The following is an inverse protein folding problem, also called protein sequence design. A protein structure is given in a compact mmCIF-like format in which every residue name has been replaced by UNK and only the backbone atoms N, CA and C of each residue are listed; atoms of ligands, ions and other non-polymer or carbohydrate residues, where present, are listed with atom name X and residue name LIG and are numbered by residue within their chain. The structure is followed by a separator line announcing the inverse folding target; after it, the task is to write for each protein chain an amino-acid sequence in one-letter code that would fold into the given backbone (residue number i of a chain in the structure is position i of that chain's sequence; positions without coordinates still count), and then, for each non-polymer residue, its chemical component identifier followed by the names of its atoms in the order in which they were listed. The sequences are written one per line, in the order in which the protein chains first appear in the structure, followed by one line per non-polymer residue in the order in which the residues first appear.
data_IF_415369344742
#
_entry.id   IF_415369344742
#
_cell.length_a   1.000
_cell.length_b   1.000
_cell.length_c   1.000
_cell.angle_alpha   90.00
_cell.angle_beta   90.00
_cell.angle_gamma   90.00
#
_symmetry.space_group_name_H-M   'P 1'
#
loop_
_entity.id
_entity.type
_entity.pdbx_description
1 polymer ?
#
# COMPACT_ATOMS: atom_id res chain seq x y z
N UNK A 1 -22.98 30.54 -7.12
CA UNK A 1 -22.23 29.98 -7.79
C UNK A 1 -21.97 28.37 -7.62
N UNK A 2 -21.68 27.94 -8.64
CA UNK A 2 -21.88 26.53 -9.62
C UNK A 2 -20.84 26.10 -8.80
N UNK A 3 -21.03 24.99 -8.51
CA UNK A 3 -20.06 24.47 -7.49
C UNK A 3 -19.11 23.64 -8.25
N UNK A 4 -17.57 23.62 -7.62
CA UNK A 4 -16.29 23.37 -8.29
C UNK A 4 -16.36 21.93 -8.08
N UNK A 5 -16.19 20.38 -8.50
CA UNK A 5 -16.48 19.05 -8.01
C UNK A 5 -15.06 18.32 -9.29
N UNK A 6 -15.09 17.43 -8.52
CA UNK A 6 -13.76 16.13 -8.84
C UNK A 6 -15.19 14.81 -9.46
N UNK A 7 -14.85 14.90 -11.09
CA UNK A 7 -15.34 13.34 -11.44
C UNK A 7 -13.79 12.79 -11.64
N UNK A 8 -14.22 11.47 -11.04
CA UNK A 8 -13.25 10.52 -10.98
C UNK A 8 -13.19 9.38 -12.00
N UNK A 9 -14.06 9.38 -12.59
CA UNK A 9 -14.00 8.40 -14.29
C UNK A 9 -14.58 9.92 -15.24
N UNK A 10 -13.99 8.77 -16.57
CA UNK A 10 -14.42 9.59 -17.86
C UNK A 10 -14.89 8.64 -18.71
N UNK A 11 -15.68 9.35 -19.69
CA UNK A 11 -15.94 8.32 -20.74
C UNK A 11 -14.59 7.63 -21.81
N UNK A 12 -13.92 7.30 -21.26
CA UNK A 12 -12.29 6.97 -22.01
C UNK A 12 -12.41 5.67 -21.79
N UNK A 13 -11.18 4.92 -22.94
CA UNK A 13 -10.34 3.92 -23.16
C UNK A 13 -9.35 3.68 -21.70
N UNK A 14 -9.07 2.19 -21.94
CA UNK A 14 -7.71 2.24 -21.05
C UNK A 14 -7.58 2.88 -19.34
N UNK A 15 -6.29 3.03 -19.27
CA UNK A 15 -5.93 4.03 -17.88
C UNK A 15 -6.49 5.34 -17.67
N UNK A 16 -6.64 6.01 -18.78
CA UNK A 16 -7.50 7.12 -18.61
C UNK A 16 -8.83 7.34 -18.35
N UNK A 17 -9.55 6.34 -18.01
CA UNK A 17 -11.07 6.41 -17.61
C UNK A 17 -10.90 6.72 -16.13
N UNK A 18 -9.69 6.17 -15.18
CA UNK A 18 -9.48 6.56 -13.85
C UNK A 18 -8.75 8.07 -13.47
N UNK A 19 -8.55 8.69 -15.29
CA UNK A 19 -8.31 10.11 -14.50
C UNK A 19 -9.10 11.56 -14.46
N UNK A 20 -8.88 11.54 -13.15
CA UNK A 20 -9.55 12.61 -12.55
C UNK A 20 -10.34 13.83 -14.04
N UNK A 21 -11.27 14.64 -14.06
CA UNK A 21 -11.46 15.85 -14.70
C UNK A 21 -11.90 16.89 -13.61
N UNK A 22 -12.13 17.87 -13.69
CA UNK A 22 -12.88 18.80 -13.07
C UNK A 22 -13.78 19.45 -13.77
N UNK A 23 -15.33 19.50 -12.69
CA UNK A 23 -16.41 20.40 -13.53
C UNK A 23 -16.28 21.15 -12.44
N UNK A 24 -17.22 22.33 -13.53
CA UNK A 24 -17.97 23.78 -12.56
C UNK A 24 -19.49 23.19 -12.72
N UNK A 25 -20.31 22.83 -11.79
CA UNK A 25 -21.47 22.30 -12.22
C UNK A 25 -21.50 21.12 -12.98
N UNK A 26 -22.48 20.84 -14.15
CA UNK A 26 -21.87 19.67 -14.72
C UNK A 26 -21.35 19.90 -16.17
N UNK A 27 -20.11 20.91 -16.02
CA UNK A 27 -19.63 21.59 -17.34
C UNK A 27 -17.88 21.45 -17.28
N UNK A 28 -17.08 20.89 -18.09
CA UNK A 28 -15.75 21.04 -17.78
C UNK A 28 -15.44 22.43 -17.27
N UNK A 29 -14.56 21.94 -16.54
CA UNK A 29 -13.93 23.86 -15.63
C UNK A 29 -13.09 24.64 -16.40
N UNK A 30 -12.15 23.58 -16.90
CA UNK A 30 -10.92 24.18 -17.72
C UNK A 30 -10.32 23.11 -18.86
N UNK A 31 -10.19 23.32 -20.01
CA UNK A 31 -9.73 22.66 -21.01
C UNK A 31 -8.37 22.07 -20.62
N UNK A 32 -7.42 23.39 -20.56
CA UNK A 32 -6.05 23.16 -20.21
C UNK A 32 -6.00 22.33 -19.01
N UNK A 33 -6.73 22.31 -17.83
CA UNK A 33 -6.63 21.90 -17.00
C UNK A 33 -6.98 20.49 -16.91
N UNK A 34 -7.66 20.12 -17.89
CA UNK A 34 -7.86 18.80 -18.03
C UNK A 34 -7.05 18.25 -19.12
N UNK A 35 -6.21 18.55 -19.71
CA UNK A 35 -5.11 18.24 -20.40
C UNK A 35 -4.31 17.90 -19.45
N UNK A 36 -3.77 18.94 -18.34
CA UNK A 36 -2.79 18.93 -17.39
C UNK A 36 -3.05 17.32 -16.70
N UNK A 37 -4.50 16.77 -16.55
CA UNK A 37 -4.44 15.92 -15.52
C UNK A 37 -4.34 14.40 -16.71
N UNK A 38 -5.05 14.48 -18.14
CA UNK A 38 -4.40 13.25 -19.09
C UNK A 38 -2.57 13.50 -19.19
N UNK A 39 -1.82 14.07 -19.42
CA UNK A 39 -0.69 14.43 -19.47
C UNK A 39 0.05 13.74 -17.68
N UNK A 40 -0.91 13.44 -16.47
CA UNK A 40 -0.06 12.81 -15.64
C UNK A 40 0.53 11.70 -15.62
N UNK A 41 -0.48 10.80 -16.10
CA UNK A 41 -0.33 9.15 -16.19
C UNK A 41 1.41 9.26 -17.15
N UNK A 42 1.52 9.92 -18.22
CA UNK A 42 3.05 10.30 -19.11
C UNK A 42 3.88 11.01 -18.53
N UNK A 43 4.04 11.53 -17.48
CA UNK A 43 4.68 12.26 -16.52
C UNK A 43 4.91 11.19 -15.34
N UNK A 44 4.59 10.24 -14.99
CA UNK A 44 5.22 9.21 -14.22
C UNK A 44 3.79 9.42 -12.52
N UNK A 45 2.87 9.76 -12.84
CA UNK A 45 1.86 9.69 -11.91
C UNK A 45 0.71 8.66 -12.87
N UNK A 46 0.62 7.27 -12.54
CA UNK A 46 -0.07 6.45 -12.63
C UNK A 46 -0.82 5.66 -11.98
N UNK A 47 -0.24 6.45 -10.60
CA UNK A 47 -1.48 5.61 -9.61
C UNK A 47 -2.70 6.40 -9.49
N UNK A 48 -3.95 5.50 -9.38
CA UNK A 48 -5.30 6.14 -9.51
C UNK A 48 -4.84 6.74 -7.72
N UNK A 49 -4.77 6.58 -6.80
CA UNK A 49 -4.76 7.35 -5.44
C UNK A 49 -3.88 8.34 -5.50
N UNK A 50 -2.74 8.28 -6.52
CA UNK A 50 -2.08 9.36 -6.46
C UNK A 50 -2.97 10.67 -7.25
N UNK A 51 -3.20 10.02 -8.44
CA UNK A 51 -4.51 11.45 -9.50
C UNK A 51 -5.39 12.12 -8.68
N UNK A 52 -6.28 10.92 -8.02
CA UNK A 52 -7.53 11.32 -7.03
C UNK A 52 -7.01 12.61 -6.40
N UNK A 53 -5.99 12.26 -5.30
CA UNK A 53 -5.34 13.32 -4.34
C UNK A 53 -4.87 14.13 -5.30
N UNK A 54 -4.00 14.44 -5.90
CA UNK A 54 -4.13 16.06 -6.74
C UNK A 54 -5.26 16.47 -7.32
N UNK A 55 -6.22 15.42 -7.60
CA UNK A 55 -7.39 16.51 -8.18
C UNK A 55 -7.90 16.88 -7.06
N UNK A 56 -8.47 15.86 -5.69
CA UNK A 56 -8.82 16.98 -4.66
C UNK A 56 -8.13 17.88 -4.16
N UNK A 57 -6.72 17.95 -3.93
CA UNK A 57 -5.88 19.19 -3.84
C UNK A 57 -6.33 20.43 -4.49
N UNK A 58 -6.40 19.79 -5.74
CA UNK A 58 -6.16 21.20 -6.95
C UNK A 58 -7.57 21.69 -6.76
N UNK A 59 -8.81 21.19 -6.78
CA UNK A 59 -10.07 21.62 -6.37
C UNK A 59 -10.39 22.71 -5.46
N UNK A 60 -9.41 21.73 -4.08
CA UNK A 60 -9.45 22.63 -3.17
C UNK A 60 -8.94 24.53 -3.01
N UNK A 61 -8.11 24.48 -3.88
CA UNK A 61 -7.49 25.43 -4.66
C UNK A 61 -8.28 26.48 -5.80
N UNK A 62 -9.28 25.96 -6.51
CA UNK A 62 -9.83 25.91 -7.38
C UNK A 62 -10.83 26.88 -6.80
N UNK A 63 -11.35 26.18 -5.79
CA UNK A 63 -12.57 26.63 -5.17
C UNK A 63 -12.24 27.79 -4.07
N UNK A 64 -10.80 28.18 -3.84
CA UNK A 64 -10.13 29.36 -3.10
C UNK A 64 -9.71 30.84 -3.94
N UNK A 65 -9.80 30.27 -5.26
CA UNK A 65 -8.94 31.36 -6.34
C UNK A 65 -10.84 31.64 -7.04
N UNK A 66 -12.11 31.12 -6.65
CA UNK A 66 -13.75 31.39 -7.12
C UNK A 66 -13.92 32.06 -6.54
N UNK A 67 -13.90 31.93 -4.86
CA UNK A 67 -13.69 33.02 -4.02
C UNK A 67 -13.14 34.35 -3.99
N UNK A 68 -11.70 33.97 -4.55
CA UNK A 68 -11.22 35.61 -5.05
C UNK A 68 -11.47 36.58 -6.06
N UNK A 69 -12.28 35.80 -6.84
CA UNK A 69 -12.32 36.14 -8.56
C UNK A 69 -11.63 35.80 -9.29
N UNK A 70 -10.76 35.21 -9.83
CA UNK A 70 -9.34 34.63 -9.66
C UNK A 70 -9.48 33.31 -10.48
N UNK A 71 -8.95 32.90 -11.80
CA UNK A 71 -9.11 31.59 -12.75
C UNK A 71 -7.86 31.03 -12.05
N UNK A 72 -7.69 29.56 -12.55
CA UNK A 72 -6.12 28.97 -11.88
C UNK A 72 -4.80 29.61 -12.65
N UNK A 73 -4.99 29.88 -13.88
CA UNK A 73 -4.24 30.48 -14.41
C UNK A 73 -3.61 31.88 -14.48
N UNK A 74 -4.57 32.73 -13.57
CA UNK A 74 -4.42 34.11 -13.11
C UNK A 74 -4.11 34.33 -11.33
N UNK A 75 -3.67 33.36 -10.87
CA UNK A 75 -2.96 32.81 -9.38
C UNK A 75 -1.41 33.77 -9.38
N UNK A 76 -1.53 34.31 -8.16
CA UNK A 76 -0.45 35.10 -8.00
C UNK A 76 0.18 34.60 -6.85
N UNK A 77 1.57 34.99 -6.30
CA UNK A 77 2.36 34.74 -5.22
C UNK A 77 1.07 35.39 -3.89
N UNK A 78 0.36 36.12 -3.97
CA UNK A 78 -0.11 36.68 -2.96
C UNK A 78 -1.50 35.64 -2.40
N UNK A 79 -2.08 35.44 -3.73
CA UNK A 79 -2.85 34.27 -3.27
C UNK A 79 -2.23 32.87 -2.59
N UNK A 80 -1.22 32.52 -3.24
CA UNK A 80 -0.78 30.72 -2.41
C UNK A 80 -0.44 31.27 -0.89
N UNK A 81 -0.05 32.64 -0.87
CA UNK A 81 0.10 33.17 0.80
C UNK A 81 -1.36 33.03 1.59
N UNK A 82 -2.09 33.72 0.85
CA UNK A 82 -3.52 33.97 1.39
C UNK A 82 -3.92 32.70 1.35
N UNK A 83 -4.05 31.70 0.56
CA UNK A 83 -4.37 30.44 0.78
C UNK A 83 -3.85 29.57 2.24
N UNK A 84 -2.35 29.59 2.10
CA UNK A 84 -1.38 29.19 3.49
C UNK A 84 -1.87 30.03 4.66
N UNK A 85 -2.54 31.26 4.76
CA UNK A 85 -3.21 31.53 5.43
C UNK A 85 -4.47 31.18 5.93
N UNK A 86 -5.18 30.85 5.39
CA UNK A 86 -6.38 30.30 5.55
C UNK A 86 -6.58 28.86 5.86
N UNK A 87 -5.53 28.05 5.13
CA UNK A 87 -5.76 26.65 5.45
C UNK A 87 -4.74 26.23 6.84
N UNK A 88 -3.51 26.97 7.58
CA UNK A 88 -2.56 26.46 8.08
C UNK A 88 -2.82 27.28 9.52
N UNK A 89 -3.48 28.71 9.16
CA UNK A 89 -3.40 29.77 10.59
C UNK A 89 -5.21 30.21 10.82
N UNK A 90 -6.20 29.27 9.73
CA UNK A 90 -7.55 29.65 9.96
C UNK A 90 -7.50 29.16 11.10
N UNK A 91 -9.32 28.85 11.56
CA UNK A 91 -10.06 28.39 13.04
C UNK A 91 -9.16 26.69 12.70
N UNK A 92 -9.50 25.92 13.87
CA UNK A 92 -9.33 24.80 14.40
C UNK A 92 -9.73 23.99 13.47
N UNK A 93 -11.17 24.21 13.20
CA UNK A 93 -11.82 23.00 12.60
C UNK A 93 -11.64 22.91 10.70
N UNK A 94 -10.78 24.23 10.04
CA UNK A 94 -10.44 24.63 8.89
C UNK A 94 -8.87 23.92 8.82
N UNK A 95 -8.20 23.99 10.01
CA UNK A 95 -6.40 23.87 9.75
C UNK A 95 -6.49 22.60 9.74
N UNK A 96 -5.36 22.52 8.69
CA UNK A 96 -4.54 21.49 8.03
C UNK A 96 -3.66 21.08 8.62
N UNK A 97 -2.63 19.84 8.46
CA UNK A 97 -1.42 19.62 9.07
C UNK A 97 -0.29 20.16 8.32
N UNK A 98 0.98 20.36 8.41
CA UNK A 98 1.93 20.77 7.72
C UNK A 98 2.31 19.44 6.71
N UNK A 99 1.94 18.08 6.72
CA UNK A 99 2.08 17.55 6.11
C UNK A 99 1.06 17.22 4.65
N UNK A 100 0.02 17.57 5.28
CA UNK A 100 -1.26 17.67 4.28
C UNK A 100 -1.25 18.78 3.00
N UNK A 101 -0.49 20.26 4.07
CA UNK A 101 -0.07 21.27 3.09
C UNK A 101 1.07 21.17 2.26
N UNK A 102 1.85 20.54 2.60
CA UNK A 102 3.46 19.72 1.58
C UNK A 102 2.64 18.95 0.53
N UNK A 103 1.53 18.30 1.11
CA UNK A 103 1.01 17.11 0.00
C UNK A 103 0.67 18.50 -1.14
N UNK A 104 -0.55 19.12 -0.81
CA UNK A 104 -1.50 20.31 -1.56
C UNK A 104 -0.51 21.08 -2.61
N UNK A 105 0.87 21.57 -2.21
CA UNK A 105 1.87 22.25 -2.45
C UNK A 105 2.73 21.38 -3.41
N UNK A 106 2.45 19.92 -3.25
CA UNK A 106 3.24 19.27 -4.38
C UNK A 106 2.27 18.93 -5.34
N UNK A 107 0.99 19.10 -5.10
CA UNK A 107 0.30 19.14 -6.39
C UNK A 107 -0.34 20.34 -7.46
N UNK A 108 0.55 21.06 -6.69
CA UNK A 108 0.05 22.76 -7.01
C UNK A 108 1.32 23.13 -7.72
N UNK A 109 2.26 22.89 -7.43
CA UNK A 109 3.59 23.33 -7.90
C UNK A 109 3.99 22.07 -9.06
N UNK A 110 3.40 20.81 -9.47
CA UNK A 110 3.57 20.26 -10.36
C UNK A 110 2.72 20.93 -11.61
N UNK A 111 1.09 20.88 -11.04
CA UNK A 111 0.10 21.82 -12.08
C UNK A 111 0.96 23.35 -12.59
N UNK A 112 1.42 24.13 -11.55
CA UNK A 112 1.77 25.45 -12.00
C UNK A 112 3.02 25.38 -12.85
N UNK A 113 4.05 24.04 -13.06
CA UNK A 113 5.14 23.93 -13.77
C UNK A 113 4.61 23.30 -14.84
N UNK A 114 3.63 22.57 -15.03
CA UNK A 114 3.34 22.17 -16.44
C UNK A 114 2.58 23.15 -17.02
N UNK A 115 1.93 24.19 -16.61
CA UNK A 115 1.37 25.31 -16.86
C UNK A 115 2.55 26.05 -17.82
N UNK A 116 3.50 26.58 -16.93
CA UNK A 116 4.90 27.56 -17.38
C UNK A 116 5.22 26.64 -19.08
N UNK A 117 5.27 25.48 -18.85
CA UNK A 117 6.07 24.41 -19.58
C UNK A 117 5.22 24.47 -21.01
N UNK A 118 3.66 24.14 -21.12
CA UNK A 118 2.38 25.04 -21.82
C UNK A 118 2.82 26.48 -22.77
N UNK A 119 3.30 27.34 -21.75
CA UNK A 119 3.23 28.58 -22.07
C UNK A 119 2.15 29.34 -21.82
N UNK A 120 0.99 28.73 -20.83
CA UNK A 120 -0.62 29.10 -20.16
C UNK A 120 -0.07 30.71 -19.35
N UNK A 121 1.06 30.93 -18.20
CA UNK A 121 1.87 31.50 -17.30
C UNK A 121 3.19 31.51 -17.62
N UNK A 122 3.42 33.08 -17.67
CA UNK A 122 4.80 33.20 -18.11
C UNK A 122 5.42 32.75 -16.69
N UNK A 123 5.07 33.19 -15.48
CA UNK A 123 5.82 32.72 -14.58
C UNK A 123 4.59 31.13 -13.40
N UNK A 124 5.28 30.79 -12.27
CA UNK A 124 4.88 29.99 -11.44
C UNK A 124 3.98 30.94 -10.00
N UNK A 125 3.14 30.98 -9.78
CA UNK A 125 2.95 31.77 -8.39
C UNK A 125 3.37 31.25 -6.87
N UNK A 126 4.83 30.56 -7.03
CA UNK A 126 6.04 30.06 -5.78
C UNK A 126 7.18 30.97 -6.27
N UNK A 127 7.58 31.00 -4.75
CA UNK A 127 9.27 31.66 -4.73
C UNK A 127 10.03 30.12 -5.07
N UNK A 128 10.90 30.44 -5.60
CA UNK A 128 11.80 28.65 -5.36
C UNK A 128 13.24 29.60 -5.65
N UNK A 129 13.54 28.87 -4.62
CA UNK A 129 15.63 28.76 -4.36
C UNK A 129 16.17 27.38 -5.15
N UNK A 130 17.42 28.45 -5.25
CA UNK A 130 18.32 27.13 -5.29
C UNK A 130 18.72 26.42 -4.58
N UNK A 131 18.34 25.23 -4.61
CA UNK A 131 18.81 24.26 -2.65
C UNK A 131 19.96 23.16 -3.77
N UNK A 132 21.55 23.13 -3.32
CA UNK A 132 22.24 22.08 -3.81
C UNK A 132 22.10 21.06 -3.25
N UNK A 133 22.05 19.98 -4.01
CA UNK A 133 21.51 18.53 -3.41
C UNK A 133 22.52 17.42 -3.52
N UNK A 134 23.32 16.93 -2.42
CA UNK A 134 23.97 15.94 -2.34
C UNK A 134 23.82 15.08 -3.65
N UNK A 135 24.39 14.33 -4.16
CA UNK A 135 23.42 13.51 -4.69
C UNK A 135 24.53 11.58 -3.79
N UNK A 136 23.24 11.37 -3.88
CA UNK A 136 23.67 9.65 -3.49
C UNK A 136 24.30 9.11 -4.46
N UNK A 137 25.43 8.22 -3.31
CA UNK A 137 26.02 7.01 -4.57
C UNK A 137 27.28 7.45 -5.84
N UNK A 138 28.00 8.96 -5.21
CA UNK A 138 28.85 9.02 -5.82
C UNK A 138 28.90 9.93 -7.53
N UNK A 139 27.47 10.79 -7.60
CA UNK A 139 27.08 11.04 -8.38
C UNK A 139 27.75 12.56 -8.18
N UNK A 140 27.71 13.67 -9.39
CA UNK A 140 28.21 14.78 -8.89
C UNK A 140 26.79 15.64 -8.38
N UNK A 141 26.94 16.38 -7.41
CA UNK A 141 25.93 17.39 -6.67
C UNK A 141 24.64 17.79 -7.76
N UNK A 142 23.76 18.06 -7.70
CA UNK A 142 22.24 18.47 -8.36
C UNK A 142 21.72 20.08 -8.11
N UNK A 143 22.17 21.26 -8.97
CA UNK A 143 20.92 22.38 -7.84
C UNK A 143 19.81 22.02 -8.36
N UNK A 144 19.21 21.90 -7.41
CA UNK A 144 17.74 21.52 -7.49
C UNK A 144 16.67 23.00 -7.36
N UNK A 145 15.91 23.69 -7.66
CA UNK A 145 14.86 24.37 -7.18
C UNK A 145 13.77 24.00 -6.28
N UNK A 146 13.59 24.35 -5.31
CA UNK A 146 12.89 24.07 -4.28
C UNK A 146 11.75 24.97 -3.77
N UNK A 147 10.56 24.83 -3.95
CA UNK A 147 9.80 25.89 -3.98
C UNK A 147 9.30 26.24 -2.19
N UNK A 148 9.85 27.09 -2.16
CA UNK A 148 9.66 28.01 -0.61
C UNK A 148 8.24 27.84 0.24
N UNK A 149 7.14 27.53 -0.67
CA UNK A 149 6.10 27.34 0.12
C UNK A 149 5.89 25.86 1.14
N UNK A 150 6.63 25.08 1.34
CA UNK A 150 7.23 23.93 1.68
C UNK A 150 7.15 24.13 3.09
N UNK A 151 6.46 23.45 4.04
CA UNK A 151 6.57 23.86 4.95
C UNK A 151 7.92 22.83 5.94
N UNK A 152 8.80 23.17 6.80
CA UNK A 152 9.65 22.14 7.41
C UNK A 152 8.58 21.37 8.33
N UNK A 153 9.18 19.58 8.10
CA UNK A 153 8.39 18.70 8.74
C UNK A 153 9.31 18.05 9.20
N UNK A 154 9.36 17.88 10.67
CA UNK A 154 10.28 17.03 11.47
C UNK A 154 9.62 15.82 11.18
N UNK A 155 9.74 14.92 11.03
CA UNK A 155 9.15 13.27 10.44
C UNK A 155 9.63 12.49 12.19
N UNK A 156 8.79 12.92 13.13
CA UNK A 156 8.44 12.08 14.04
C UNK A 156 8.03 11.02 13.42
N UNK A 157 8.82 9.85 13.79
CA UNK A 157 8.39 8.66 13.32
C UNK A 157 7.90 7.69 14.69
N UNK A 158 6.86 7.81 14.86
CA UNK A 158 5.79 6.74 15.80
C UNK A 158 5.57 5.77 15.41
N UNK A 159 6.46 4.89 15.00
CA UNK A 159 6.42 3.71 14.62
C UNK A 159 5.23 3.09 15.37
N UNK A 160 3.80 2.80 15.65
CA UNK A 160 3.13 2.05 15.92
C UNK A 160 3.00 0.73 15.28
N UNK A 161 3.82 -0.55 16.17
CA UNK A 161 3.46 -1.78 15.84
C UNK A 161 3.05 -2.51 17.06
N UNK A 162 2.34 -3.85 16.59
CA UNK A 162 1.48 -4.59 17.43
C UNK A 162 2.43 -5.56 18.34
N UNK A 163 1.94 -5.86 19.19
CA UNK A 163 2.58 -7.03 20.26
C UNK A 163 2.20 -8.37 19.59
N UNK A 164 2.92 -9.30 19.70
CA UNK A 164 2.06 -10.61 19.29
C UNK A 164 1.22 -11.14 19.80
N UNK A 165 0.66 -10.96 21.21
CA UNK A 165 -0.78 -11.78 21.84
C UNK A 165 -1.36 -10.69 21.55
N UNK A 166 -1.58 -8.71 21.20
CA UNK A 166 -2.50 -8.34 20.73
C UNK A 166 -3.02 -8.77 19.16
N UNK A 167 -1.80 -9.29 18.82
CA UNK A 167 -1.92 -9.69 17.27
C UNK A 167 -3.12 -10.94 17.03
N UNK A 168 -2.59 -11.89 18.06
CA UNK A 168 -3.59 -13.36 18.36
C UNK A 168 -4.88 -12.77 19.00
N UNK A 169 -4.88 -12.03 19.75
CA UNK A 169 -6.42 -11.51 19.98
C UNK A 169 -7.48 -10.59 18.89
N UNK A 170 -6.55 -10.31 18.03
CA UNK A 170 -6.95 -10.02 16.82
C UNK A 170 -7.20 -10.44 16.20
N UNK A 171 -6.26 -11.59 15.67
CA UNK A 171 -6.76 -12.54 14.32
C UNK A 171 -7.82 -13.40 14.71
N UNK A 172 -7.76 -14.06 16.30
CA UNK A 172 -9.18 -15.00 16.45
C UNK A 172 -10.31 -14.39 17.28
N UNK A 173 -10.23 -13.39 18.01
CA UNK A 173 -11.68 -12.70 17.94
C UNK A 173 -12.03 -11.69 17.21
N UNK A 174 -11.10 -10.76 16.70
CA UNK A 174 -11.43 -9.94 15.42
C UNK A 174 -11.38 -10.42 14.16
N UNK A 175 -10.44 -11.14 13.44
CA UNK A 175 -10.74 -11.25 12.21
C UNK A 175 -11.85 -13.09 12.04
N UNK A 176 -11.57 -13.42 12.80
CA UNK A 176 -12.02 -14.73 12.70
C UNK A 176 -13.30 -14.84 13.56
N UNK A 177 -13.95 -14.27 14.13
CA UNK A 177 -15.05 -13.87 14.70
C UNK A 177 -15.10 -15.12 15.79
N UNK A 178 -14.09 -15.48 16.50
CA UNK A 178 -14.19 -16.42 17.76
C UNK A 178 -14.79 -15.61 19.17
N UNK A 179 -15.04 -16.23 19.88
CA UNK A 179 -15.29 -15.37 21.57
C UNK A 179 -13.83 -15.87 22.47
N UNK A 180 -13.59 -14.98 23.20
CA UNK A 180 -12.11 -14.87 23.59
C UNK A 180 -11.60 -16.10 24.26
N UNK A 181 -12.93 -17.80 24.59
CA UNK A 181 -12.29 -18.67 24.55
C UNK A 181 -12.11 -19.38 23.54
N UNK A 182 -12.01 -18.89 22.44
CA UNK A 182 -11.72 -20.00 21.31
C UNK A 182 -13.19 -20.29 20.71
N UNK A 183 -14.15 -20.49 21.61
CA UNK A 183 -15.45 -20.80 20.90
C UNK A 183 -15.96 -20.13 19.62
N UNK A 184 -17.03 -21.02 19.25
CA UNK A 184 -17.77 -19.67 17.91
C UNK A 184 -19.03 -18.81 18.96
N UNK A 185 -18.72 -17.72 18.23
CA UNK A 185 -19.87 -16.89 18.91
C UNK A 185 -21.06 -17.26 18.34
N UNK A 186 -21.69 -17.63 20.08
CA UNK A 186 -23.28 -17.34 19.48
C UNK A 186 -24.19 -16.73 17.93
N UNK A 187 -24.92 -17.21 17.09
CA UNK A 187 -25.23 -16.92 16.08
C UNK A 187 -24.28 -15.77 14.99
N UNK A 188 -22.96 -16.50 15.47
CA UNK A 188 -21.93 -15.79 14.13
C UNK A 188 -22.12 -16.03 12.37
N UNK A 189 -22.03 -14.79 12.20
CA UNK A 189 -22.22 -15.34 10.52
C UNK A 189 -21.03 -14.45 9.96
N UNK A 190 -19.91 -14.82 10.16
CA UNK A 190 -18.87 -14.57 9.86
C UNK A 190 -18.09 -15.42 8.90
N UNK A 191 -18.53 -14.86 7.57
CA UNK A 191 -18.35 -15.24 6.56
C UNK A 191 -16.62 -14.58 6.20
N UNK A 192 -16.16 -15.69 5.54
CA UNK A 192 -14.56 -15.25 5.42
C UNK A 192 -13.18 -15.20 6.24
N UNK A 193 -13.46 -15.60 7.83
CA UNK A 193 -13.11 -15.33 9.27
C UNK A 193 -11.56 -16.07 8.51
N UNK A 194 -11.32 -17.19 7.85
CA UNK A 194 -10.11 -17.71 7.68
C UNK A 194 -9.45 -16.84 6.62
N UNK A 195 -10.21 -16.56 5.51
CA UNK A 195 -9.59 -15.44 4.49
C UNK A 195 -8.89 -13.98 5.08
N UNK A 196 -10.02 -13.68 6.26
CA UNK A 196 -9.37 -12.29 6.87
C UNK A 196 -8.29 -12.58 7.71
N UNK A 197 -7.95 -13.53 8.43
CA UNK A 197 -6.93 -13.77 9.23
C UNK A 197 -5.90 -14.47 8.22
N UNK A 198 -5.69 -14.76 7.21
CA UNK A 198 -4.67 -15.71 5.85
C UNK A 198 -3.86 -14.06 5.24
N UNK A 199 -4.95 -13.30 5.08
CA UNK A 199 -4.54 -11.94 4.99
C UNK A 199 -3.90 -11.19 6.16
N UNK A 200 -4.18 -10.88 7.53
CA UNK A 200 -3.25 -10.56 8.29
C UNK A 200 -2.07 -11.10 8.42
N UNK A 201 -1.84 -12.58 8.59
CA UNK A 201 -0.70 -13.77 8.48
C UNK A 201 0.14 -13.51 7.46
N UNK A 202 0.02 -13.36 6.20
CA UNK A 202 0.63 -12.62 5.23
C UNK A 202 1.38 -11.33 5.28
N UNK A 203 0.67 -10.20 5.58
CA UNK A 203 1.15 -9.04 6.25
C UNK A 203 2.28 -9.04 7.50
N UNK A 204 1.94 -9.47 8.48
CA UNK A 204 2.51 -9.61 9.59
C UNK A 204 3.91 -10.40 9.49
N UNK A 205 4.18 -11.57 8.98
CA UNK A 205 5.19 -12.25 8.10
C UNK A 205 5.73 -11.92 7.21
N UNK A 206 5.49 -10.65 6.23
CA UNK A 206 5.99 -11.01 4.94
C UNK A 206 6.53 -9.23 4.73
N UNK A 207 5.47 -8.63 5.38
CA UNK A 207 6.09 -7.12 5.26
C UNK A 207 5.10 -6.59 3.91
N UNK A 208 4.17 -7.16 3.53
CA UNK A 208 4.30 -6.94 2.03
C UNK A 208 3.10 -5.30 2.17
N UNK A 209 3.11 -4.49 1.31
CA UNK A 209 2.33 -3.21 1.40
C UNK A 209 0.81 -3.86 1.02
N UNK A 210 -0.33 -3.14 1.72
CA UNK A 210 -1.61 -3.36 1.61
C UNK A 210 -1.97 -4.03 0.19
N UNK A 211 -1.32 -2.91 -1.34
CA UNK A 211 -1.75 -2.75 -2.24
C UNK A 211 -0.96 -4.06 -2.96
N UNK A 212 -0.04 -4.91 -2.79
CA UNK A 212 1.07 -5.38 -3.05
C UNK A 212 0.50 -7.07 -2.64
N UNK A 213 0.15 -6.84 -1.05
CA UNK A 213 -0.76 -8.25 -0.83
C UNK A 213 -1.93 -8.15 -2.03
N UNK A 214 -2.70 -7.53 -1.74
CA UNK A 214 -4.80 -7.35 -2.40
C UNK A 214 -4.02 -7.91 -3.33
N UNK A 215 -2.72 -7.23 -4.18
CA UNK A 215 -2.98 -7.43 -5.83
C UNK A 215 -1.95 -9.17 -6.42
N UNK A 216 -1.82 -10.15 -5.35
CA UNK A 216 -1.76 -11.12 -5.16
C UNK A 216 -2.70 -12.18 -6.41
N UNK A 217 -2.16 -12.91 -7.32
CA UNK A 217 -3.13 -13.70 -8.10
C UNK A 217 -3.09 -15.67 -7.40
N UNK A 218 -4.09 -15.76 -7.63
CA UNK A 218 -4.14 -17.46 -6.99
C UNK A 218 -3.12 -18.08 -7.35
N UNK A 219 -2.27 -18.11 -9.03
CA UNK A 219 -1.85 -18.61 -9.88
C UNK A 219 -0.20 -18.10 -9.53
N UNK A 220 -0.09 -16.92 -8.17
CA UNK A 220 1.26 -16.02 -7.61
C UNK A 220 1.96 -17.47 -7.03
N UNK A 221 0.72 -18.35 -6.28
CA UNK A 221 1.35 -19.03 -4.79
C UNK A 221 1.17 -20.34 -5.23
N UNK A 222 0.43 -20.88 -5.96
CA UNK A 222 -0.14 -22.22 -6.68
C UNK A 222 1.02 -22.80 -6.80
N UNK A 223 2.31 -22.51 -7.22
CA UNK A 223 3.00 -22.93 -7.59
C UNK A 223 4.35 -23.51 -6.90
N UNK A 224 4.12 -22.89 -5.59
CA UNK A 224 5.54 -22.77 -4.98
C UNK A 224 5.55 -24.43 -3.80
N UNK A 225 5.12 -25.17 -4.17
CA UNK A 225 5.26 -26.57 -3.21
C UNK A 225 5.26 -27.95 -3.82
N UNK A 226 6.67 -27.69 -4.85
CA UNK A 226 7.03 -29.14 -4.52
C UNK A 226 7.38 -29.84 -3.48
N UNK A 227 6.75 -31.24 -3.13
CA UNK A 227 7.10 -32.05 -1.79
C UNK A 227 8.22 -32.03 -2.01
N UNK A 228 9.57 -32.19 -0.31
CA UNK A 228 10.68 -32.90 -0.93
C UNK A 228 11.87 -31.67 -0.57
N UNK A 229 11.70 -30.34 -0.70
CA UNK A 229 12.32 -29.30 -0.22
C UNK A 229 12.25 -28.60 1.49
N UNK A 230 13.55 -28.95 1.91
CA UNK A 230 13.58 -28.53 3.76
C UNK A 230 13.53 -27.52 4.06
N UNK A 231 14.07 -26.14 2.80
CA UNK A 231 13.87 -24.82 3.19
C UNK A 231 12.19 -24.11 3.85
N UNK A 232 12.32 -23.73 5.14
CA UNK A 232 11.03 -23.72 6.04
C UNK A 232 10.58 -22.30 4.96
N UNK A 233 11.29 -21.35 3.86
CA UNK A 233 10.80 -20.43 3.63
C UNK A 233 11.09 -20.21 2.06
N UNK A 234 10.52 -19.58 1.07
CA UNK A 234 10.42 -19.37 -0.30
C UNK A 234 10.07 -17.92 -0.98
N UNK A 235 10.95 -18.08 -1.68
CA UNK A 235 11.03 -16.45 -2.53
C UNK A 235 9.84 -16.04 -3.59
N UNK A 236 9.43 -15.17 -2.86
CA UNK A 236 7.74 -14.77 -3.72
C UNK A 236 8.15 -13.52 -4.57
N UNK A 237 8.74 -13.61 -5.70
CA UNK A 237 8.46 -12.25 -6.52
C UNK A 237 7.49 -11.46 -6.60
N UNK A 238 7.60 -10.49 -6.32
CA UNK A 238 6.83 -9.16 -7.07
C UNK A 238 7.17 -8.66 -7.77
N UNK A 239 7.06 -8.67 -9.09
CA UNK A 239 6.59 -7.88 -9.98
C UNK A 239 6.55 -6.28 -10.24
N UNK A 240 7.26 -5.51 -11.16
CA UNK A 240 7.31 -4.00 -11.21
C UNK A 240 6.29 -3.37 -11.09
N UNK A 241 5.20 -4.08 -11.74
CA UNK A 241 4.30 -2.80 -11.61
C UNK A 241 2.92 -3.03 -10.46
N UNK A 242 2.98 -4.03 -9.46
CA UNK A 242 2.57 -4.17 -8.45
C UNK A 242 2.74 -3.60 -7.59
N UNK A 243 4.72 -3.29 -7.68
CA UNK A 243 5.28 -2.52 -6.48
C UNK A 243 4.76 -0.88 -6.16
N UNK A 244 5.39 -0.21 -5.42
CA UNK A 244 5.42 1.49 -5.60
C UNK A 244 6.91 1.65 -5.74
N UNK A 245 6.67 2.33 -7.36
CA UNK A 245 7.00 2.83 -7.96
C UNK A 245 8.11 2.12 -9.42
N UNK A 246 7.29 1.01 -9.91
CA UNK A 246 7.97 -0.04 -10.56
C UNK A 246 9.05 -0.47 -10.49
N UNK A 247 9.14 -0.99 -9.10
CA UNK A 247 10.23 -1.58 -8.75
C UNK A 247 10.40 -2.73 -7.93
N UNK A 248 10.41 -3.97 -9.13
CA UNK A 248 9.91 -4.96 -8.79
C UNK A 248 11.27 -5.71 -7.48
N UNK A 249 10.57 -6.90 -6.00
CA UNK A 249 11.45 -7.29 -5.30
C UNK A 249 11.07 -8.50 -5.14
N UNK A 250 11.89 -9.08 -4.42
CA UNK A 250 11.22 -10.32 -3.82
C UNK A 250 10.92 -10.31 -2.14
N UNK A 251 10.17 -11.23 -1.71
CA UNK A 251 9.58 -11.07 -0.16
C UNK A 251 9.97 -12.54 0.23
N UNK A 252 10.31 -12.92 1.22
CA UNK A 252 10.09 -14.32 2.06
C UNK A 252 9.00 -14.95 2.55
N UNK A 253 8.60 -15.89 2.29
CA UNK A 253 7.22 -16.33 2.25
C UNK A 253 7.53 -17.63 3.31
N UNK A 254 6.66 -17.63 4.33
CA UNK A 254 6.98 -19.00 5.31
C UNK A 254 6.10 -20.19 4.95
N UNK A 255 6.53 -21.18 4.30
CA UNK A 255 5.99 -22.40 3.87
C UNK A 255 4.69 -22.89 4.49
N UNK A 256 4.81 -22.64 5.54
CA UNK A 256 3.25 -23.01 6.58
C UNK A 256 2.52 -22.35 6.00
N UNK A 257 2.50 -20.98 5.59
CA UNK A 257 1.38 -20.06 5.57
C UNK A 257 0.85 -20.14 4.22
N UNK A 258 2.02 -20.59 3.10
CA UNK A 258 1.77 -21.04 1.81
C UNK A 258 0.33 -22.51 1.81
N UNK A 259 0.97 -23.02 2.47
CA UNK A 259 0.23 -24.30 2.50
C UNK A 259 -1.15 -24.15 3.18
N UNK A 260 -1.54 -23.00 4.39
CA UNK A 260 -2.99 -22.26 4.75
C UNK A 260 -3.63 -21.68 3.64
N UNK A 261 -2.96 -20.92 2.63
CA UNK A 261 -3.06 -20.12 1.50
C UNK A 261 -3.84 -21.33 0.62
N UNK A 262 -2.88 -22.28 -0.14
CA UNK A 262 -3.32 -22.97 -0.36
C UNK A 262 -4.51 -24.13 -0.20
N UNK A 263 -5.09 -24.06 1.56
CA UNK A 263 -6.60 -24.71 1.91
C UNK A 263 -7.47 -23.81 1.54
N UNK A 264 -7.05 -22.38 1.76
CA UNK A 264 -7.80 -21.49 1.43
C UNK A 264 -8.52 -21.24 -0.14
N UNK A 265 -7.51 -21.71 -0.71
CA UNK A 265 -7.79 -21.86 -2.49
C UNK A 265 -8.67 -22.87 -2.77
N UNK A 266 -8.43 -23.87 -2.35
CA UNK A 266 -8.82 -25.20 -2.47
C UNK A 266 -10.34 -25.19 -1.63
N UNK A 267 -10.75 -24.46 -0.69
CA UNK A 267 -12.16 -24.93 -0.34
C UNK A 267 -12.58 -23.53 -0.12
N UNK A 268 -12.37 -21.95 0.57
CA UNK A 268 -13.08 -21.03 0.83
C UNK A 268 -13.17 -19.96 -0.85
N UNK A 269 -12.26 -20.24 -1.51
CA UNK A 269 -12.19 -19.27 -2.70
C UNK A 269 -12.39 -20.24 -3.62
N UNK A 270 -12.17 -20.94 -4.09
CA UNK A 270 -13.09 -22.17 -4.76
C UNK A 270 -14.84 -22.00 -4.29
N UNK A 271 -15.45 -22.29 -3.16
CA UNK A 271 -16.52 -21.82 -3.15
C UNK A 271 -17.17 -19.99 -3.97
N UNK A 272 -16.36 -19.24 -3.27
CA UNK A 272 -16.40 -18.14 -3.92
C UNK A 272 -16.33 -17.63 -5.17
N UNK A 273 -15.55 -18.88 -6.29
CA UNK A 273 -15.43 -19.27 -7.31
C UNK A 273 -16.65 -19.80 -8.46
N UNK A 274 -16.91 -20.57 -7.56
CA UNK A 274 -18.17 -21.14 -8.19
C UNK A 274 -19.79 -20.47 -8.43
N UNK A 275 -19.98 -19.62 -6.98
CA UNK A 275 -20.49 -18.44 -6.80
C UNK A 275 -20.81 -17.26 -7.54
N UNK A 276 -19.13 -17.02 -7.92
CA UNK A 276 -19.48 -16.10 -9.53
C UNK A 276 -19.96 -16.82 -10.54
N UNK A 277 -19.43 -18.02 -11.05
CA UNK A 277 -19.80 -18.12 -12.08
C UNK A 277 -21.70 -17.93 -11.98
N UNK A 278 -21.82 -19.33 -10.89
CA UNK A 278 -23.51 -18.91 -10.49
C UNK A 278 -24.16 -17.85 -10.97
N UNK A 279 -23.78 -16.67 -10.75
CA UNK A 279 -24.34 -15.19 -10.26
C UNK A 279 -23.99 -14.55 -11.25
N UNK A 280 -23.21 -14.84 -12.79
CA UNK A 280 -22.70 -13.87 -13.66
C UNK A 280 -21.85 -12.89 -13.48
N UNK A 281 -20.55 -13.49 -12.57
CA UNK A 281 -20.08 -12.35 -11.89
C UNK A 281 -19.23 -11.51 -12.60
N UNK A 282 -19.18 -12.39 -13.76
CA UNK A 282 -18.24 -11.39 -15.04
C UNK A 282 -19.07 -10.08 -15.52
N UNK A 283 -20.30 -10.07 -15.59
CA UNK A 283 -21.24 -9.08 -16.01
C UNK A 283 -20.81 -7.91 -14.58
N UNK A 284 -20.69 -8.35 -13.52
CA UNK A 284 -20.22 -6.78 -12.22
C UNK A 284 -18.76 -6.53 -12.49
N UNK A 285 -18.01 -6.60 -13.28
CA UNK A 285 -16.97 -6.28 -13.69
C UNK A 285 -16.89 -4.96 -14.57
N UNK A 286 -16.66 -4.04 -14.16
CA UNK A 286 -16.32 -2.48 -15.31
C UNK A 286 -14.96 -2.57 -15.80
N UNK A 287 -15.05 -3.48 -17.16
CA UNK A 287 -14.54 -3.86 -17.97
C UNK A 287 -13.35 -4.87 -17.74
N UNK A 288 -13.82 -5.90 -17.86
CA UNK A 288 -12.71 -7.30 -17.22
C UNK A 288 -12.01 -7.52 -18.27
N UNK A 289 -11.21 -8.32 -18.25
CA UNK A 289 -10.04 -8.75 -18.73
C UNK A 289 -10.01 -10.25 -18.61
N UNK A 290 -10.40 -11.01 -19.75
CA UNK A 290 -10.33 -11.90 -20.24
C UNK A 290 -9.32 -12.63 -20.58
N UNK A 291 -8.50 -13.82 -19.74
CA UNK A 291 -7.38 -14.53 -20.09
C UNK A 291 -7.36 -15.85 -19.76
N UNK A 292 -6.63 -16.39 -20.70
CA UNK A 292 -6.23 -18.02 -20.63
C UNK A 292 -5.49 -18.47 -19.50
N UNK A 293 -5.40 -19.36 -19.03
CA UNK A 293 -4.16 -20.05 -18.26
C UNK A 293 -2.63 -19.70 -18.50
N UNK A 294 -2.19 -20.09 -20.46
CA UNK A 294 -1.28 -19.26 -21.08
C UNK A 294 -1.30 -18.07 -20.69
N UNK A 295 -2.40 -17.45 -20.49
CA UNK A 295 -2.00 -15.67 -20.63
C UNK A 295 -1.45 -15.09 -19.55
N UNK A 296 -1.43 -16.03 -18.07
CA UNK A 296 -1.82 -15.68 -16.75
C UNK A 296 -0.40 -14.90 -16.70
N UNK A 297 0.80 -15.77 -17.35
CA UNK A 297 2.01 -15.77 -16.55
C UNK A 297 2.34 -14.21 -17.27
N UNK A 298 2.23 -14.25 -18.94
CA UNK A 298 2.45 -12.68 -19.32
C UNK A 298 1.95 -11.66 -18.40
N UNK A 299 0.63 -11.66 -18.08
CA UNK A 299 -0.42 -10.69 -17.40
C UNK A 299 0.45 -10.19 -15.81
N UNK A 300 1.09 -11.45 -15.18
CA UNK A 300 2.12 -10.80 -13.55
C UNK A 300 2.91 -10.18 -14.20
N UNK A 301 3.42 -9.83 -15.09
CA UNK A 301 4.59 -9.15 -15.09
C UNK A 301 3.95 -7.30 -16.11
N UNK A 302 2.84 -7.54 -16.40
CA UNK A 302 2.33 -6.35 -16.93
C UNK A 302 1.10 -5.35 -16.09
N UNK A 303 0.65 -6.42 -15.53
CA UNK A 303 -0.68 -5.44 -14.87
C UNK A 303 -0.62 -4.94 -13.26
N UNK A 304 -0.93 -3.63 -13.80
CA UNK A 304 -1.41 -2.79 -12.23
C UNK A 304 -1.97 -3.48 -11.47
N UNK A 305 -2.19 -2.97 -10.26
CA UNK A 305 -2.68 -3.47 -8.79
C UNK A 305 -3.91 -3.52 -9.38
N UNK A 306 -4.84 -2.66 -10.15
CA UNK A 306 -6.65 -2.23 -10.47
C UNK A 306 -6.40 -3.26 -11.59
N UNK A 307 -5.56 -3.33 -12.60
CA UNK A 307 -6.02 -4.28 -13.75
C UNK A 307 -5.89 -6.07 -12.94
N UNK A 308 -5.14 -6.37 -12.16
CA UNK A 308 -5.13 -7.61 -11.36
C UNK A 308 -6.62 -8.22 -10.99
N UNK A 309 -6.83 -6.88 -10.44
CA UNK A 309 -8.45 -7.01 -9.65
C UNK A 309 -9.79 -7.12 -10.94
N UNK A 310 -8.85 -7.07 -12.39
CA UNK A 310 -9.88 -7.26 -13.26
C UNK A 310 -9.88 -8.32 -13.96
N UNK A 311 -8.74 -8.85 -13.93
CA UNK A 311 -8.66 -10.33 -14.41
C UNK A 311 -9.83 -11.41 -14.35
N UNK A 312 -9.92 -12.19 -15.37
CA UNK A 312 -11.25 -13.00 -15.46
C UNK A 312 -10.58 -14.21 -16.23
N UNK A 313 -10.09 -15.37 -15.55
CA UNK A 313 -9.47 -16.49 -16.08
C UNK A 313 -10.90 -17.48 -16.73
N UNK A 314 -10.71 -17.51 -18.69
CA UNK A 314 -11.64 -18.36 -18.91
C UNK A 314 -10.80 -19.43 -19.61
N UNK A 315 -12.13 -20.35 -19.70
CA UNK A 315 -11.89 -21.73 -20.31
C UNK A 315 -11.40 -21.68 -22.13
N UNK A 316 -11.14 -22.59 -22.27
CA UNK A 316 -11.03 -22.39 -23.65
C UNK A 316 -11.79 -22.28 -24.68
N UNK A 317 -12.70 -22.21 -24.58
CA UNK A 317 -14.18 -21.88 -25.06
C UNK A 317 -14.83 -20.26 -24.76
N UNK A 318 -13.57 -19.60 -24.29
CA UNK A 318 -13.92 -18.25 -24.32
C UNK A 318 -14.74 -17.89 -22.69
N UNK A 319 -15.61 -18.84 -22.19
CA UNK A 319 -16.19 -18.97 -20.84
C UNK A 319 -15.63 -18.49 -19.74
N UNK A 320 -15.93 -17.45 -19.11
CA UNK A 320 -15.78 -17.07 -17.76
C UNK A 320 -15.50 -18.43 -16.42
N UNK A 321 -14.47 -18.76 -16.06
CA UNK A 321 -14.44 -20.17 -15.21
C UNK A 321 -14.36 -19.04 -13.66
N UNK A 322 -13.41 -18.21 -13.72
CA UNK A 322 -13.00 -17.54 -12.60
C UNK A 322 -12.39 -16.20 -12.03
N UNK A 323 -12.30 -15.41 -11.28
CA UNK A 323 -11.73 -14.19 -11.13
C UNK A 323 -9.98 -14.78 -10.78
N UNK A 324 -9.17 -14.69 -11.86
CA UNK A 324 -7.36 -14.36 -11.03
C UNK A 324 -7.45 -14.20 -9.66
N UNK A 325 -7.74 -12.90 -9.31
CA UNK A 325 -7.19 -12.70 -7.73
C UNK A 325 -7.35 -13.83 -6.71
N UNK A 326 -6.49 -13.50 -5.85
CA UNK A 326 -6.10 -14.72 -4.71
C UNK A 326 -7.64 -14.39 -3.62
N UNK A 327 -7.69 -13.06 -3.73
CA UNK A 327 -8.82 -12.95 -2.15
C UNK A 327 -9.85 -12.53 -2.98
N UNK A 328 -11.43 -13.08 -2.67
CA UNK A 328 -12.35 -13.15 -3.30
C UNK A 328 -12.91 -13.03 -1.66
N UNK A 329 -14.26 -11.95 -2.14
CA UNK A 329 -15.58 -11.88 -1.59
C UNK A 329 -16.21 -13.08 -1.31
N UNK A 330 -17.21 -13.48 -0.25
CA UNK A 330 -18.29 -14.15 -0.28
C UNK A 330 -18.94 -14.96 -1.47
N UNK A 331 -19.04 -13.66 -2.42
CA UNK A 331 -19.88 -14.28 -3.86
C UNK A 331 -18.60 -14.43 -4.94
N UNK A 332 -17.51 -14.46 -4.62
CA UNK A 332 -16.25 -14.65 -6.02
C UNK A 332 -16.27 -13.48 -6.67
N UNK A 333 -16.38 -12.23 -5.79
CA UNK A 333 -15.62 -10.83 -6.45
C UNK A 333 -14.35 -10.30 -5.61
N UNK A 334 -13.33 -10.00 -6.77
CA UNK A 334 -11.76 -9.65 -5.85
C UNK A 334 -12.27 -8.64 -4.50
N UNK A 335 -11.50 -9.09 -3.95
CA UNK A 335 -11.40 -8.11 -2.68
C UNK A 335 -10.69 -6.74 -2.84
N UNK A 336 -11.56 -5.21 -3.04
CA UNK A 336 -10.71 -4.67 -3.34
C UNK A 336 -9.84 -3.94 -2.45
N UNK A 337 -8.21 -3.18 -2.15
CA UNK A 337 -7.26 -2.50 -0.97
C UNK A 337 -8.01 -2.18 0.09
N UNK A 338 -9.24 -1.11 0.18
CA UNK A 338 -9.73 -0.37 0.74
C UNK A 338 -10.63 -0.87 1.74
N UNK A 339 -11.41 -2.42 1.30
CA UNK A 339 -12.13 -2.96 1.84
C UNK A 339 -11.13 -3.78 3.19
N UNK A 340 -9.80 -3.87 2.60
CA UNK A 340 -9.35 -4.74 4.41
C UNK A 340 -9.15 -3.86 5.28
N UNK A 341 -9.03 -2.48 4.95
CA UNK A 341 -9.36 -1.42 5.70
C UNK A 341 -10.23 -1.60 6.98
N UNK A 342 -11.48 -1.69 6.22
CA UNK A 342 -12.54 -1.55 6.92
C UNK A 342 -12.76 -2.86 7.56
N UNK A 343 -12.49 -4.01 6.79
CA UNK A 343 -12.06 -5.35 7.68
C UNK A 343 -11.23 -5.20 8.82
N UNK A 344 -10.81 -4.72 8.77
CA UNK A 344 -9.63 -4.72 9.96
C UNK A 344 -10.44 -3.74 11.21
N UNK A 345 -11.21 -2.73 10.72
CA UNK A 345 -11.40 -1.39 11.67
C UNK A 345 -12.59 -2.45 12.46
N UNK A 346 -13.63 -3.13 11.72
CA UNK A 346 -14.50 -3.99 12.16
C UNK A 346 -13.66 -5.14 13.40
N UNK A 347 -12.71 -5.40 12.71
CA UNK A 347 -12.12 -6.52 13.71
C UNK A 347 -11.76 -6.11 14.69
N UNK A 348 -11.03 -5.18 14.76
CA UNK A 348 -10.75 -3.96 16.38
C UNK A 348 -12.15 -3.69 16.93
N UNK A 349 -13.70 -3.24 16.36
CA UNK A 349 -14.63 -3.11 17.06
C UNK A 349 -15.16 -4.14 17.86
N UNK A 350 -14.96 -5.57 16.79
CA UNK A 350 -14.80 -6.77 17.37
C UNK A 350 -14.28 -7.18 19.03
N UNK A 351 -13.12 -7.00 18.77
CA UNK A 351 -12.27 -6.85 19.65
C UNK A 351 -12.75 -5.86 20.95
N UNK A 352 -13.10 -4.38 20.78
CA UNK A 352 -13.19 -3.91 21.41
C UNK A 352 -15.03 -4.19 22.35
N UNK A 353 -15.69 -4.44 21.64
CA UNK A 353 -16.94 -4.83 22.00
C UNK A 353 -16.76 -6.48 23.59
N UNK A 354 -15.19 -6.79 22.89
CA UNK A 354 -15.04 -7.90 24.48
C UNK A 354 -14.03 -7.24 25.02
N UNK A 355 -13.47 -5.83 25.62
CA UNK A 355 -13.05 -4.95 26.44
C UNK A 355 -11.43 -5.49 25.99
N UNK A 356 -11.07 -5.75 24.73
CA UNK A 356 -9.58 -5.11 24.09
C UNK A 356 -9.79 -3.96 23.29
N UNK A 357 -9.16 -3.20 23.81
CA UNK A 357 -9.04 -1.76 23.11
C UNK A 357 -7.93 -1.79 22.31
N UNK A 358 -8.12 -2.42 21.06
CA UNK A 358 -7.12 -3.09 19.94
C UNK A 358 -7.95 -1.70 18.68
N UNK A 359 -5.95 -1.08 18.24
CA UNK A 359 -6.20 -0.53 16.83
C UNK A 359 -5.18 -0.93 16.00
N UNK A 360 -5.45 -1.55 15.25
CA UNK A 360 -4.57 -2.02 14.30
C UNK A 360 -5.26 -2.12 13.11
N UNK A 361 -4.07 -1.35 12.12
CA UNK A 361 -4.06 -1.22 10.61
C UNK A 361 -3.08 -2.01 9.70
N UNK A 362 -3.51 -2.81 8.16
CA UNK A 362 -2.20 -3.48 7.18
C UNK A 362 -0.94 -2.41 7.62
N UNK A 363 -0.94 -1.14 8.02
CA UNK A 363 0.76 -0.86 8.25
C UNK A 363 1.20 -0.75 9.03
N UNK A 364 0.31 -1.05 10.60
CA UNK A 364 1.17 -1.41 11.65
C UNK A 364 1.61 -2.99 11.63
N UNK A 365 0.78 -3.89 10.74
CA UNK A 365 1.17 -5.11 10.88
C UNK A 365 2.63 -5.28 9.98
N UNK A 366 2.87 -4.53 9.31
CA UNK A 366 4.16 -4.06 7.84
C UNK A 366 5.13 -2.96 8.83
N UNK A 367 4.67 -2.64 9.96
CA UNK A 367 5.60 -2.19 10.45
C UNK A 367 6.31 -3.49 11.96
N UNK A 368 5.22 -4.09 12.05
CA UNK A 368 5.45 -5.19 13.10
C UNK A 368 6.33 -6.26 12.55
N UNK A 369 6.05 -6.86 11.37
CA UNK A 369 7.25 -7.50 10.75
C UNK A 369 8.43 -6.67 10.37
N UNK A 370 8.62 -5.29 10.48
CA UNK A 370 9.67 -4.93 10.15
C UNK A 370 10.88 -4.63 11.15
N UNK A 371 10.19 -4.14 12.61
CA UNK A 371 10.78 -4.37 14.12
C UNK A 371 11.12 -5.88 14.00
N UNK A 372 10.63 -6.98 14.09
CA UNK A 372 10.52 -8.42 14.56
C UNK A 372 11.64 -8.58 13.33
N UNK A 373 11.87 -8.26 12.16
CA UNK A 373 12.92 -8.90 11.59
C UNK A 373 14.23 -8.37 11.68
N UNK A 374 14.18 -7.35 11.65
CA UNK A 374 15.15 -6.62 12.59
C UNK A 374 15.93 -6.87 13.64
N UNK A 375 15.38 -7.43 14.45
CA UNK A 375 15.69 -7.85 15.79
C UNK A 375 15.79 -9.12 15.27
N UNK A 376 15.34 -9.92 14.68
CA UNK A 376 15.86 -11.57 14.07
C UNK A 376 16.94 -11.50 13.66
N UNK A 377 17.36 -10.79 12.67
CA UNK A 377 18.83 -10.27 11.77
C UNK A 377 19.94 -9.74 12.96
N UNK A 378 19.46 -9.17 14.03
CA UNK A 378 20.34 -8.68 15.03
C UNK A 378 21.22 -9.47 15.85
N UNK A 379 19.70 -10.32 16.18
CA UNK A 379 20.18 -11.35 17.06
C UNK A 379 21.18 -12.17 16.54
N UNK A 380 21.05 -12.66 15.32
CA UNK A 380 21.85 -13.63 14.51
C UNK A 380 22.60 -13.28 14.20
N UNK A 381 22.82 -11.84 14.15
CA UNK A 381 24.65 -11.40 13.98
C UNK A 381 25.36 -11.20 15.51
N UNK A 382 24.61 -10.99 16.29
CA UNK A 382 25.34 -11.62 18.06
C UNK A 382 25.55 -12.81 18.34
N UNK A 383 24.69 -13.89 17.64
CA UNK A 383 24.98 -15.19 17.68
C UNK A 383 26.44 -15.43 16.95
N UNK A 384 26.23 -15.20 15.66
CA UNK A 384 27.51 -14.91 14.85
C UNK A 384 28.64 -14.75 15.01
N UNK A 385 28.51 -13.68 15.65
CA UNK A 385 29.91 -12.98 16.34
C UNK A 385 30.35 -13.48 17.80
N UNK A 386 29.69 -14.22 18.05
CA UNK A 386 30.02 -14.96 19.41
C UNK A 386 30.86 -16.29 19.26
N UNK A 387 30.67 -17.17 17.52
CA UNK A 387 31.79 -17.85 17.79
C UNK A 387 33.74 -17.35 17.12
N UNK A 388 34.31 -18.44 16.95
CA UNK A 388 35.49 -17.90 17.34
C UNK A 388 35.99 -17.61 15.52
N UNK A 389 36.72 -16.73 15.69
CA UNK A 389 37.51 -15.90 14.78
C UNK A 389 37.78 -16.61 13.57
N UNK A 390 37.87 -16.44 11.98
CA UNK A 390 37.96 -17.31 11.08
C UNK A 390 38.14 -16.19 9.62
N UNK A 391 38.89 -16.47 8.48
CA UNK A 391 39.44 -16.07 7.89
C UNK A 391 38.65 -15.39 7.18
N UNK A 392 36.97 -15.93 7.35
CA UNK A 392 35.79 -14.81 6.45
C UNK A 392 34.98 -13.72 7.37
N UNK A 393 35.86 -13.18 8.40
CA UNK A 393 35.17 -12.76 9.11
C UNK A 393 34.62 -11.51 8.85
N UNK A 394 35.82 -10.36 7.94
CA UNK A 394 35.59 -9.43 7.32
C UNK A 394 34.15 -9.66 6.34
N UNK A 395 34.29 -10.60 5.47
CA UNK A 395 33.30 -10.78 4.61
C UNK A 395 31.82 -10.70 5.25
N UNK A 396 31.85 -11.35 6.12
CA UNK A 396 30.81 -11.62 7.03
C UNK A 396 29.72 -10.42 7.18
N UNK A 397 30.52 -9.43 8.00
CA UNK A 397 30.71 -8.23 8.52
C UNK A 397 30.00 -7.26 7.40
N UNK A 398 30.30 -7.74 5.97
CA UNK A 398 29.70 -6.40 4.90
C UNK A 398 28.88 -7.22 4.14
N UNK A 399 28.15 -8.67 4.30
CA UNK A 399 27.16 -9.10 3.11
C UNK A 399 26.06 -9.06 3.89
N UNK A 400 26.07 -8.43 5.30
CA UNK A 400 25.17 -9.04 6.56
C UNK A 400 24.13 -8.34 6.92
N UNK A 401 24.57 -6.88 6.77
CA UNK A 401 24.17 -5.70 7.58
C UNK A 401 22.18 -5.55 7.32
N UNK A 402 21.79 -5.76 9.21
CA UNK A 402 20.24 -6.22 8.71
C UNK A 402 19.63 -4.94 8.29
N UNK A 403 19.95 -3.98 8.87
CA UNK A 403 19.24 -2.64 8.29
C UNK A 403 19.04 -2.40 6.75
N UNK A 404 19.98 -2.93 6.35
CA UNK A 404 19.85 -3.06 4.54
C UNK A 404 19.04 -4.31 4.06
N UNK A 405 19.15 -5.76 4.57
CA UNK A 405 18.00 -6.86 4.57
C UNK A 405 16.72 -6.49 4.86
N UNK A 406 16.52 -6.00 5.63
CA UNK A 406 15.01 -5.29 6.15
C UNK A 406 14.46 -4.05 4.84
N UNK A 407 15.67 -3.43 5.00
CA UNK A 407 15.20 -2.49 3.40
C UNK A 407 15.40 -3.09 2.02
N UNK A 408 15.60 -3.99 1.72
CA UNK A 408 15.39 -4.45 0.24
C UNK A 408 14.10 -5.21 0.82
N UNK A 409 13.92 -6.45 2.01
CA UNK A 409 12.64 -7.07 2.07
C UNK A 409 11.28 -6.16 2.42
N UNK A 410 11.12 -4.93 2.61
CA UNK A 410 10.50 -3.83 2.48
C UNK A 410 10.18 -3.02 1.23
N UNK A 411 11.15 -2.98 0.41
CA UNK A 411 10.88 -1.89 -1.25
C UNK A 411 11.48 -0.68 -0.32
N UNK A 412 12.29 -0.54 0.58
CA UNK A 412 12.46 1.17 0.68
C UNK A 412 13.55 1.63 -0.13
N UNK A 413 13.36 2.65 -0.88
CA UNK A 413 14.15 3.54 -1.47
C UNK A 413 15.02 3.96 -1.04
N UNK A 414 15.09 4.36 0.35
CA UNK A 414 16.00 5.11 1.14
C UNK A 414 16.11 4.12 2.81
N UNK A 415 17.32 3.95 2.82
CA UNK A 415 17.74 3.65 4.37
C UNK A 415 17.21 4.54 5.53
N UNK A 416 17.24 5.50 5.07
CA UNK A 416 16.60 6.97 6.54
C UNK A 416 15.04 6.52 6.59
N UNK A 417 14.34 5.38 5.98
CA UNK A 417 13.07 5.14 5.82
C UNK A 417 12.93 3.63 6.56
N UNK A 418 14.27 3.57 6.82
CA UNK A 418 14.25 2.00 7.63
C UNK A 418 15.11 2.25 8.83
N UNK A 419 15.84 3.34 9.03
CA UNK A 419 16.04 3.59 10.59
C UNK A 419 15.69 4.07 11.36
N UNK A 420 14.04 4.15 10.93
CA UNK A 420 12.56 4.78 11.84
C UNK A 420 12.72 3.37 13.11
N UNK A 421 13.00 2.14 12.44
CA UNK A 421 12.59 0.96 13.04
C UNK A 421 14.24 0.71 14.25
N UNK A 422 15.10 1.34 14.52
CA UNK A 422 15.96 1.05 15.18
C UNK A 422 15.76 1.86 16.38
N UNK A 423 15.27 2.91 16.11
CA UNK A 423 15.03 4.40 17.55
C UNK A 423 13.70 3.10 18.41
N UNK A 424 12.94 2.54 17.61
CA UNK A 424 12.20 1.65 18.34
C UNK A 424 12.56 0.52 18.75
N UNK A 425 13.72 -0.27 18.46
CA UNK A 425 14.31 -1.35 18.92
C UNK A 425 15.04 -1.33 20.41
N UNK A 426 15.60 -0.34 20.12
CA UNK A 426 16.47 0.44 21.32
C UNK A 426 15.67 0.83 22.66
N UNK A 427 14.72 1.20 22.14
CA UNK A 427 13.52 1.19 23.41
C UNK A 427 12.77 0.27 23.71
N UNK A 428 13.27 -1.01 22.75
CA UNK A 428 12.01 -2.00 23.66
C UNK A 428 12.73 -3.44 23.95
N UNK A 429 14.15 -3.29 23.86
CA UNK A 429 15.11 -4.48 24.48
C UNK A 429 14.57 -5.94 24.63
N UNK A 430 14.33 -5.46 25.33
CA UNK A 430 13.48 -6.75 26.56
C UNK A 430 12.30 -7.24 25.75
N UNK A 431 11.55 -7.07 25.48
CA UNK A 431 10.41 -7.33 24.47
C UNK A 431 10.23 -8.11 23.12
N UNK A 432 11.77 -8.10 22.71
CA UNK A 432 12.12 -8.18 21.45
C UNK A 432 12.60 -9.85 21.20
N UNK A 433 13.40 -10.09 22.49
CA UNK A 433 13.76 -11.78 22.40
C UNK A 433 12.64 -12.85 23.22
N UNK A 434 11.46 -12.23 23.61
CA UNK A 434 10.46 -13.43 23.47
C UNK A 434 9.73 -12.94 22.05
N UNK A 435 9.38 -11.73 21.30
CA UNK A 435 8.71 -11.92 20.10
C UNK A 435 8.96 -12.25 18.62
N UNK A 436 10.16 -12.32 19.11
CA UNK A 436 11.45 -13.15 17.85
C UNK A 436 11.01 -14.52 17.64
N UNK A 437 11.08 -15.57 18.96
CA UNK A 437 10.42 -16.80 18.83
C UNK A 437 9.12 -16.77 18.78
N UNK A 438 7.96 -16.20 19.58
CA UNK A 438 6.78 -16.20 19.35
C UNK A 438 6.31 -15.89 17.58
N UNK A 439 7.27 -14.65 16.83
CA UNK A 439 6.72 -14.56 15.68
C UNK A 439 6.74 -15.87 14.78
N UNK A 440 8.06 -16.59 15.14
CA UNK A 440 8.27 -18.20 14.60
C UNK A 440 7.31 -18.82 14.79
N UNK A 441 6.79 -19.17 16.29
CA UNK A 441 5.88 -20.12 16.66
C UNK A 441 4.25 -19.29 16.41
N UNK A 442 4.15 -18.20 15.66
CA UNK A 442 2.60 -18.19 15.69
C UNK A 442 2.62 -18.31 14.08
N UNK A 443 3.62 -19.13 13.62
CA UNK A 443 3.28 -20.37 12.52
C UNK A 443 2.78 -21.54 13.37
N UNK A 444 1.62 -21.75 13.42
CA UNK A 444 0.73 -22.47 14.75
C UNK A 444 1.57 -23.81 14.88
N UNK A 445 2.63 -23.89 15.81
CA UNK A 445 3.43 -25.45 16.36
C UNK A 445 2.61 -26.63 15.80
N UNK A 446 3.47 -27.54 16.13
CA UNK A 446 3.51 -28.77 15.80
C UNK A 446 2.14 -29.17 16.76
N UNK A 447 1.21 -29.69 15.78
CA UNK A 447 -0.11 -31.13 16.18
C UNK A 447 0.94 -31.78 16.68
N UNK A 448 0.85 -32.04 18.12
CA UNK A 448 1.62 -33.22 18.36
C UNK A 448 1.01 -34.72 18.18
N UNK A 449 2.01 -35.87 18.22
CA UNK A 449 1.71 -37.11 18.27
C UNK A 449 0.74 -37.57 17.00
#
# INVERSE_FOLDING_TARGET
MSIISVCERREAGGLDAHVPLILRGDTLYDPDLDRFFLDQPLSGIRSRHSLRAQAYDVTVWLRFLDACGKTVWAATRDDVEAYHRARRRGDAGQRITAASWNRAVASLDRLYRWGERQGLIAEAPFNRRAVWRPAQGGRRGMIAARNDAYERVVKRSDVRFVTMDDYRIFREVGLRGLAPDGSERPGARDRNGLRNALFADLLVTTGLRLEEASGLLAGDLAVIVPDGDENRQLWLRLPPPLTKGDRGRSVLVPRRLLRQIAAYIDVERAAGAAKFVARDGAARFDRPIHITDAGLDRMRDVCTPEERGRLILCNENGTPREPAALWLTEVGQPVRPNSWEVIFARACKRCRDYGFSLSISPHQLRHTFAVHMLALLIQERLREAALPAGPMESYRLILGDPLQQVQRLLGHASLATTYIYLDHIATRADTVDSAVEELLALLPGPQGA
#
